data_IF_730668946215
#
_entry.id   IF_730668946215
#
_cell.length_a   1.000
_cell.length_b   1.000
_cell.length_c   1.000
_cell.angle_alpha   90.00
_cell.angle_beta   90.00
_cell.angle_gamma   90.00
#
_symmetry.space_group_name_H-M   'P 1'
#
loop_
_entity.id
_entity.type
_entity.pdbx_description
1 polymer ?
#
# COMPACT_ATOMS: atom_id res chain seq x y z
N UNK A 1 4.97 40.58 -57.95
CA UNK A 1 6.13 41.20 -58.31
C UNK A 1 6.08 41.77 -57.03
N UNK A 2 7.15 42.05 -57.41
CA UNK A 2 7.93 43.19 -55.89
C UNK A 2 8.41 44.38 -56.58
N UNK A 3 8.29 45.20 -55.30
CA UNK A 3 9.71 45.77 -54.57
C UNK A 3 9.52 45.74 -53.23
N UNK A 4 10.40 45.42 -52.20
CA UNK A 4 11.83 45.96 -52.26
C UNK A 4 11.72 47.20 -51.03
N UNK A 5 12.43 46.65 -49.94
CA UNK A 5 13.08 47.76 -49.18
C UNK A 5 13.63 48.66 -49.31
N UNK A 6 14.34 49.77 -48.63
CA UNK A 6 15.70 49.56 -48.14
C UNK A 6 15.65 50.85 -47.09
N UNK A 7 16.85 51.18 -45.80
CA UNK A 7 17.54 51.76 -45.21
C UNK A 7 16.77 52.40 -44.12
N UNK A 8 17.32 52.23 -42.68
CA UNK A 8 18.39 52.14 -41.82
C UNK A 8 18.54 54.05 -41.22
N UNK A 9 19.03 53.59 -39.88
CA UNK A 9 19.43 54.91 -38.90
C UNK A 9 19.93 55.86 -39.21
N UNK A 10 20.42 57.12 -38.24
CA UNK A 10 19.94 56.87 -36.66
C UNK A 10 19.95 58.03 -36.01
N UNK A 11 20.04 58.14 -34.46
CA UNK A 11 20.48 58.75 -33.58
C UNK A 11 19.59 60.42 -33.67
N UNK A 12 19.34 60.52 -32.25
CA UNK A 12 20.35 61.65 -31.19
C UNK A 12 19.36 62.14 -29.90
N UNK A 13 21.03 61.81 -29.11
CA UNK A 13 20.72 62.69 -27.58
C UNK A 13 21.18 64.04 -27.64
N UNK A 14 21.13 64.99 -26.31
CA UNK A 14 21.03 64.98 -25.82
C UNK A 14 19.46 65.60 -24.99
N UNK A 15 19.78 66.85 -24.05
CA UNK A 15 20.70 66.72 -22.47
C UNK A 15 19.95 66.96 -21.67
N UNK A 16 20.59 67.40 -20.53
CA UNK A 16 19.95 68.42 -19.43
C UNK A 16 19.74 69.79 -19.21
N UNK A 17 18.89 70.40 -18.08
CA UNK A 17 19.67 71.03 -16.95
C UNK A 17 18.51 71.58 -16.42
N UNK A 18 19.41 71.98 -14.83
CA UNK A 18 18.87 73.31 -14.12
C UNK A 18 17.58 73.03 -13.24
N UNK A 19 17.64 73.26 -12.24
CA UNK A 19 18.61 74.08 -11.01
C UNK A 19 17.89 74.54 -9.79
N UNK A 20 18.54 74.58 -8.76
CA UNK A 20 18.65 75.40 -7.61
C UNK A 20 17.41 75.12 -6.60
N UNK A 21 17.09 75.30 -5.34
CA UNK A 21 17.97 75.27 -4.70
C UNK A 21 17.39 75.77 -3.13
N UNK A 22 17.56 75.77 -1.91
CA UNK A 22 17.03 76.11 -0.80
C UNK A 22 15.75 75.52 0.20
N UNK A 23 15.84 74.66 0.68
CA UNK A 23 15.56 74.99 2.25
C UNK A 23 14.42 75.27 2.99
N UNK A 24 14.16 74.71 3.61
CA UNK A 24 13.57 74.97 4.61
C UNK A 24 13.04 73.22 5.85
N UNK A 25 13.43 73.13 6.90
CA UNK A 25 12.57 72.43 7.44
C UNK A 25 11.94 73.12 8.60
N UNK A 26 10.95 72.14 8.70
CA UNK A 26 10.45 71.68 9.92
C UNK A 26 9.05 70.67 10.14
N UNK A 27 9.18 69.90 10.53
CA UNK A 27 7.64 69.28 11.33
C UNK A 27 7.08 68.47 10.87
N UNK A 28 6.62 67.37 10.94
CA UNK A 28 5.92 66.24 10.45
C UNK A 28 4.71 66.61 12.13
N UNK A 29 3.08 66.81 11.78
CA UNK A 29 2.45 65.54 12.69
C UNK A 29 1.06 65.43 12.16
N UNK A 30 1.06 64.44 12.84
CA UNK A 30 -0.82 63.67 12.91
C UNK A 30 -0.62 62.57 11.96
N UNK A 31 -0.73 61.46 11.98
CA UNK A 31 -1.34 60.46 10.96
C UNK A 31 -2.84 60.22 11.29
N UNK A 32 -3.58 60.98 10.18
CA UNK A 32 -4.73 60.03 10.38
C UNK A 32 -5.18 59.14 9.64
N UNK A 33 -5.95 58.03 10.30
CA UNK A 33 -6.21 56.87 9.50
C UNK A 33 -7.11 57.00 8.20
N UNK A 34 -7.06 56.65 7.56
CA UNK A 34 -7.85 56.52 6.16
C UNK A 34 -7.35 54.74 5.78
N UNK A 35 -7.88 54.19 5.57
CA UNK A 35 -7.83 52.93 4.71
C UNK A 35 -7.46 52.80 3.43
N UNK A 36 -6.13 51.77 3.16
CA UNK A 36 -5.87 51.01 1.84
C UNK A 36 -5.86 50.09 2.04
N UNK A 37 -6.46 48.93 1.59
CA UNK A 37 -6.57 47.73 1.83
C UNK A 37 -5.59 47.47 0.40
N UNK A 38 -3.87 46.83 0.79
CA UNK A 38 -2.98 46.49 -0.11
C UNK A 38 -3.30 44.91 0.33
N UNK A 39 -4.09 44.37 -1.09
CA UNK A 39 -4.57 42.44 -1.03
C UNK A 39 -3.23 42.25 -1.57
N UNK A 40 -2.59 41.73 -0.15
CA UNK A 40 -1.05 40.85 -0.59
C UNK A 40 -1.94 39.62 -0.71
N UNK A 41 -1.92 39.16 -2.16
CA UNK A 41 -1.99 37.63 -2.30
C UNK A 41 -0.74 36.73 -1.81
N UNK A 42 -0.89 36.26 -0.61
CA UNK A 42 0.16 35.63 -0.30
C UNK A 42 -0.31 34.56 -0.76
N UNK A 43 0.84 33.95 -1.79
CA UNK A 43 0.63 32.39 -2.27
C UNK A 43 0.80 31.51 -1.19
N UNK A 44 0.30 31.53 -0.83
CA UNK A 44 -0.16 29.79 0.42
C UNK A 44 0.17 28.81 -0.42
N UNK A 45 1.04 28.16 -0.79
CA UNK A 45 1.31 26.99 -1.02
C UNK A 45 0.87 25.98 -0.42
N UNK A 46 0.02 25.53 -0.02
CA UNK A 46 -0.92 24.86 0.28
C UNK A 46 -0.24 23.15 -0.22
N UNK A 47 0.78 22.79 0.55
CA UNK A 47 1.13 21.54 0.27
C UNK A 47 0.79 21.01 1.09
N UNK A 48 -0.47 19.74 0.47
CA UNK A 48 -1.62 19.24 1.50
C UNK A 48 -0.57 17.90 1.24
N UNK A 49 0.27 17.15 2.61
CA UNK A 49 0.66 16.26 2.90
C UNK A 49 -0.26 14.88 2.67
N UNK A 50 0.09 14.43 1.60
CA UNK A 50 -0.85 13.27 1.73
C UNK A 50 -0.41 12.25 2.79
N UNK A 51 -0.51 12.93 3.58
CA UNK A 51 -0.60 11.52 4.86
C UNK A 51 -0.70 10.31 4.39
N UNK A 52 -0.34 9.52 3.86
CA UNK A 52 -0.50 8.06 3.45
C UNK A 52 -0.71 7.60 4.77
N UNK A 53 -1.83 6.74 5.05
CA UNK A 53 -1.81 5.93 6.27
C UNK A 53 -0.79 5.47 6.08
N UNK A 54 -0.39 4.92 7.95
CA UNK A 54 0.99 4.42 8.25
C UNK A 54 0.16 3.14 7.67
N UNK A 55 0.96 2.16 6.55
CA UNK A 55 1.42 0.66 6.20
C UNK A 55 0.91 0.60 7.64
N UNK A 56 0.11 -0.54 7.98
CA UNK A 56 -0.05 -1.15 9.21
C UNK A 56 1.51 -2.01 9.10
N UNK A 57 1.87 -1.67 9.92
CA UNK A 57 3.49 -2.33 10.36
C UNK A 57 3.20 -3.50 11.16
N UNK A 58 3.18 -4.92 10.29
CA UNK A 58 2.95 -6.20 11.28
C UNK A 58 3.24 -5.77 12.25
N UNK A 59 2.50 -6.70 13.45
CA UNK A 59 2.36 -6.04 14.92
C UNK A 59 3.20 -7.32 15.46
N UNK A 60 3.91 -7.11 16.99
CA UNK A 60 4.53 -7.54 17.51
C UNK A 60 4.22 -7.79 18.83
N UNK A 61 3.93 -9.10 19.00
CA UNK A 61 4.07 -9.60 20.73
C UNK A 61 4.61 -10.97 21.00
N UNK A 62 4.57 -10.92 22.50
CA UNK A 62 5.36 -12.06 23.29
C UNK A 62 4.73 -13.31 23.29
N UNK A 63 4.81 -14.34 23.15
CA UNK A 63 3.78 -15.08 23.82
C UNK A 63 3.59 -14.89 25.30
N UNK A 64 2.40 -15.20 25.86
CA UNK A 64 2.58 -14.66 27.11
C UNK A 64 1.08 -15.97 27.59
N UNK A 65 1.42 -17.23 28.16
CA UNK A 65 0.45 -18.26 28.38
C UNK A 65 0.90 -18.69 29.88
N UNK A 66 1.23 -18.18 30.64
CA UNK A 66 1.49 -17.73 32.39
C UNK A 66 2.83 -19.12 32.23
N UNK A 67 3.92 -19.17 31.57
CA UNK A 67 5.06 -20.08 31.34
C UNK A 67 4.78 -21.97 30.85
N UNK A 68 3.67 -21.56 30.44
CA UNK A 68 3.15 -22.63 29.72
C UNK A 68 3.43 -22.34 28.04
N UNK A 69 3.67 -23.46 27.26
CA UNK A 69 3.89 -23.35 25.85
C UNK A 69 2.73 -23.46 25.02
N UNK A 70 2.17 -22.53 24.04
CA UNK A 70 1.05 -22.26 23.01
C UNK A 70 1.14 -22.69 22.05
N UNK A 71 0.24 -23.71 21.72
CA UNK A 71 -0.12 -24.69 20.51
C UNK A 71 -0.23 -23.52 19.28
N UNK A 72 0.90 -23.59 18.68
CA UNK A 72 0.24 -22.84 17.25
C UNK A 72 -0.72 -24.09 16.34
N UNK A 73 -1.63 -23.83 15.53
CA UNK A 73 -2.99 -24.29 15.01
C UNK A 73 -2.71 -23.86 13.18
N UNK A 74 -2.94 -24.63 12.61
CA UNK A 74 -3.43 -24.89 10.97
C UNK A 74 -4.21 -24.07 10.97
N UNK A 75 -5.20 -23.09 11.42
CA UNK A 75 -6.40 -22.42 11.22
C UNK A 75 -7.00 -21.34 12.61
N UNK A 76 -7.58 -20.27 12.12
CA UNK A 76 -8.13 -19.72 13.42
C UNK A 76 -9.18 -20.19 14.46
N UNK A 77 -8.45 -21.27 15.61
CA UNK A 77 -9.74 -21.57 16.13
C UNK A 77 -8.97 -22.98 16.94
N UNK A 78 -9.54 -23.57 18.09
CA UNK A 78 -9.02 -24.73 18.59
C UNK A 78 -9.60 -26.18 17.32
N UNK A 79 -10.84 -25.95 16.72
CA UNK A 79 -10.90 -27.06 16.47
C UNK A 79 -10.10 -27.36 14.72
N UNK A 80 -8.72 -26.43 15.07
CA UNK A 80 -7.68 -26.67 13.42
C UNK A 80 -6.86 -27.61 14.38
N UNK A 81 -6.04 -28.34 13.64
CA UNK A 81 -4.72 -28.95 14.36
C UNK A 81 -4.09 -28.11 14.50
N UNK A 82 -2.92 -28.90 15.27
CA UNK A 82 -1.90 -28.24 16.35
C UNK A 82 -0.62 -28.57 15.21
N UNK A 83 0.43 -27.67 14.82
CA UNK A 83 1.24 -27.58 13.56
C UNK A 83 2.38 -27.46 14.52
N UNK A 84 2.23 -26.84 15.84
CA UNK A 84 3.70 -26.86 16.66
C UNK A 84 3.37 -26.43 17.93
N UNK A 85 4.46 -25.60 18.81
CA UNK A 85 4.31 -25.18 20.04
C UNK A 85 4.82 -23.64 19.65
N UNK A 86 5.19 -23.17 20.68
CA UNK A 86 6.30 -22.03 20.87
C UNK A 86 6.24 -21.90 22.97
N UNK A 87 7.04 -21.51 22.87
CA UNK A 87 7.67 -21.16 24.72
C UNK A 87 7.05 -20.02 25.09
N UNK A 88 6.34 -19.66 26.35
CA UNK A 88 6.33 -18.48 27.25
C UNK A 88 7.91 -17.55 26.62
N UNK A 89 7.53 -16.52 26.88
CA UNK A 89 8.81 -15.30 26.52
C UNK A 89 8.89 -15.30 25.05
N UNK A 90 8.59 -16.32 24.25
CA UNK A 90 8.68 -16.02 22.48
C UNK A 90 8.34 -14.82 21.96
N UNK A 91 9.20 -13.73 21.05
CA UNK A 91 8.49 -12.86 20.28
C UNK A 91 7.92 -13.40 18.91
N UNK A 92 7.07 -13.07 18.68
CA UNK A 92 6.07 -12.92 17.31
C UNK A 92 5.78 -12.12 16.64
N UNK A 93 5.61 -11.96 15.22
CA UNK A 93 5.47 -11.05 14.59
C UNK A 93 3.72 -11.42 14.05
N UNK A 94 2.93 -10.78 13.82
CA UNK A 94 1.44 -10.72 13.68
C UNK A 94 1.25 -10.18 12.35
N UNK A 95 1.52 -11.02 10.98
CA UNK A 95 0.76 -10.49 10.17
C UNK A 95 -0.31 -10.10 9.64
N UNK A 96 -1.36 -10.32 10.36
CA UNK A 96 -2.73 -10.01 10.14
C UNK A 96 -3.73 -10.80 11.31
N UNK A 97 -4.61 -10.00 11.49
CA UNK A 97 -5.55 -10.90 12.70
C UNK A 97 -6.93 -11.16 12.16
N UNK A 98 -7.58 -12.29 12.28
CA UNK A 98 -9.16 -12.60 12.33
C UNK A 98 -10.05 -13.22 13.15
N UNK A 99 -11.54 -13.42 13.45
CA UNK A 99 -12.33 -14.06 14.30
C UNK A 99 -12.74 -15.65 14.06
N UNK A 100 -12.37 -16.12 15.73
CA UNK A 100 -12.08 -17.79 15.59
C UNK A 100 -13.01 -18.08 16.83
N UNK A 101 -12.60 -19.29 17.36
CA UNK A 101 -13.21 -19.72 18.72
C UNK A 101 -12.49 -19.43 19.67
N UNK A 102 -13.46 -18.41 20.89
CA UNK A 102 -13.16 -17.51 22.00
C UNK A 102 -12.14 -18.47 22.45
N UNK A 103 -11.21 -17.89 23.02
CA UNK A 103 -10.05 -18.60 24.05
C UNK A 103 -9.97 -17.95 25.34
N UNK A 104 -9.86 -17.75 26.17
CA UNK A 104 -8.87 -17.14 27.27
C UNK A 104 -7.69 -17.42 27.93
N UNK A 105 -7.01 -16.21 28.05
CA UNK A 105 -5.72 -16.24 28.15
C UNK A 105 -5.32 -15.39 29.11
N UNK A 106 -4.26 -15.01 29.90
CA UNK A 106 -3.84 -13.73 31.00
C UNK A 106 -4.43 -12.46 30.85
N UNK A 107 -4.98 -12.28 29.42
CA UNK A 107 -5.63 -10.90 29.36
C UNK A 107 -7.02 -10.98 29.44
N UNK A 108 -7.68 -11.96 29.75
CA UNK A 108 -9.06 -12.42 29.59
C UNK A 108 -9.92 -13.56 28.26
N UNK A 109 -10.85 -13.03 27.75
CA UNK A 109 -11.68 -13.58 26.94
C UNK A 109 -11.41 -13.51 25.70
N UNK A 110 -10.47 -13.96 24.53
CA UNK A 110 -10.82 -13.29 23.08
C UNK A 110 -11.11 -14.11 21.85
N UNK A 111 -11.86 -14.09 20.46
CA UNK A 111 -12.15 -14.23 19.67
C UNK A 111 -11.25 -13.78 18.46
N UNK A 112 -10.09 -13.62 18.43
CA UNK A 112 -9.29 -12.74 18.26
C UNK A 112 -8.07 -14.29 17.88
N UNK A 113 -7.77 -14.43 16.58
CA UNK A 113 -6.42 -15.24 16.43
C UNK A 113 -5.29 -14.53 15.41
N UNK A 114 -4.41 -14.48 16.07
CA UNK A 114 -3.01 -14.14 15.33
C UNK A 114 -2.55 -14.58 14.33
N UNK A 115 -2.13 -14.92 12.83
CA UNK A 115 -1.60 -15.55 11.96
C UNK A 115 -0.21 -15.03 12.21
N UNK A 116 0.54 -15.72 12.97
CA UNK A 116 2.16 -15.53 13.00
C UNK A 116 3.29 -16.71 11.92
N UNK A 117 2.20 -16.28 10.86
CA UNK A 117 3.18 -17.37 9.93
C UNK A 117 1.92 -18.34 9.10
N UNK A 118 2.19 -18.42 7.51
CA UNK A 118 1.01 -19.40 6.68
C UNK A 118 0.64 -21.05 7.92
N UNK A 119 -0.84 -20.50 7.49
CA UNK A 119 -1.71 -22.01 9.00
C UNK A 119 -0.21 -22.05 10.29
N UNK A 120 0.21 -21.10 10.69
CA UNK A 120 0.78 -20.95 11.96
C UNK A 120 -0.20 -19.58 12.82
N UNK A 121 -1.20 -20.40 13.08
CA UNK A 121 -2.16 -19.09 14.31
C UNK A 121 -2.13 -19.49 15.78
N UNK A 122 -1.83 -18.65 16.29
CA UNK A 122 -2.00 -18.55 17.97
C UNK A 122 -3.27 -17.25 18.29
N UNK A 123 -4.07 -18.05 19.47
CA UNK A 123 -5.07 -16.98 20.18
C UNK A 123 -4.11 -15.82 20.58
N UNK A 124 -5.32 -14.88 20.26
CA UNK A 124 -4.45 -13.31 20.48
C UNK A 124 -4.52 -13.10 22.21
N UNK A 125 -5.52 -13.81 23.00
CA UNK A 125 -5.43 -14.03 24.34
C UNK A 125 -4.25 -14.92 25.04
N UNK A 126 -3.33 -15.16 23.83
CA UNK A 126 -2.07 -15.85 24.66
C UNK A 126 -0.84 -14.59 24.45
N UNK A 127 -0.95 -14.01 24.25
CA UNK A 127 -0.13 -13.21 23.24
C UNK A 127 0.16 -11.50 23.61
N UNK A 128 1.22 -11.24 24.56
CA UNK A 128 1.37 -9.43 24.87
C UNK A 128 1.49 -8.91 24.05
N UNK A 129 0.35 -7.85 23.11
CA UNK A 129 0.93 -7.09 22.49
C UNK A 129 0.90 -5.19 23.06
N UNK A 130 0.86 -5.52 24.16
CA UNK A 130 0.62 -3.89 25.05
C UNK A 130 -0.41 -3.56 25.31
N UNK A 131 -2.03 -4.20 24.42
CA UNK A 131 -3.07 -3.54 24.14
C UNK A 131 -3.87 -4.40 24.17
N UNK A 132 -5.61 -4.43 24.36
CA UNK A 132 -6.32 -5.34 24.35
C UNK A 132 -6.86 -5.32 22.72
N UNK A 133 -6.77 -4.48 21.68
CA UNK A 133 -6.84 -3.98 20.73
C UNK A 133 -6.29 -5.12 19.49
N UNK A 134 -6.54 -5.58 18.27
CA UNK A 134 -5.32 -6.21 17.16
C UNK A 134 -5.03 -4.98 16.87
N UNK A 135 -3.67 -5.68 16.84
CA UNK A 135 -2.11 -4.91 16.57
C UNK A 135 -1.89 -5.25 14.92
N UNK A 136 -2.70 -5.96 14.21
CA UNK A 136 -2.51 -5.69 12.94
C UNK A 136 -4.14 -6.28 12.43
N UNK A 137 -4.18 -5.64 10.87
CA UNK A 137 -4.99 -5.57 10.47
C UNK A 137 -6.20 -7.04 10.10
N UNK A 138 -7.17 -7.22 9.75
CA UNK A 138 -8.14 -8.53 9.15
C UNK A 138 -6.93 -9.26 7.99
N UNK A 139 -6.73 -10.34 8.55
CA UNK A 139 -6.08 -11.45 7.23
C UNK A 139 -6.82 -11.50 5.72
N UNK A 140 -6.64 -11.41 5.15
CA UNK A 140 -7.44 -10.78 3.71
C UNK A 140 -8.40 -12.74 3.40
N UNK A 141 -9.62 -12.09 3.46
CA UNK A 141 -10.35 -13.37 3.40
C UNK A 141 -10.80 -13.41 1.97
N UNK A 142 -10.08 -14.14 0.78
CA UNK A 142 -10.52 -14.57 -0.01
C UNK A 142 -11.97 -14.99 -1.00
N UNK A 143 -13.05 -15.05 0.20
CA UNK A 143 -14.34 -15.36 -0.06
C UNK A 143 -14.86 -14.29 0.09
N UNK A 144 -14.28 -12.96 0.50
CA UNK A 144 -14.84 -11.81 0.51
C UNK A 144 -14.83 -10.99 -0.67
N UNK A 145 -13.66 -11.89 -1.69
CA UNK A 145 -13.78 -10.85 -2.91
C UNK A 145 -15.35 -11.05 -3.94
N UNK A 146 -15.57 -9.84 -4.06
CA UNK A 146 -16.97 -9.45 -4.72
C UNK A 146 -17.57 -10.28 -5.45
N UNK A 147 -16.43 -10.88 -7.03
CA UNK A 147 -16.57 -11.36 -7.92
C UNK A 147 -16.26 -13.07 -8.07
N UNK A 148 -16.65 -14.14 -7.01
CA UNK A 148 -16.48 -15.61 -7.26
C UNK A 148 -16.69 -15.91 -8.22
N UNK A 149 -16.12 -16.63 -9.26
CA UNK A 149 -16.26 -17.55 -10.06
C UNK A 149 -17.28 -16.85 -11.10
N UNK A 150 -17.52 -16.14 -11.62
CA UNK A 150 -18.03 -15.12 -12.66
C UNK A 150 -17.27 -14.96 -13.88
N UNK A 151 -17.83 -16.08 -14.64
CA UNK A 151 -17.20 -16.61 -15.87
C UNK A 151 -18.00 -15.66 -17.33
N UNK A 152 -18.17 -13.87 -16.90
CA UNK A 152 -18.37 -13.22 -18.11
C UNK A 152 -17.59 -11.68 -17.84
N UNK A 153 -17.98 -11.12 -18.99
CA UNK A 153 -16.65 -9.99 -19.04
C UNK A 153 -17.54 -8.58 -18.29
N UNK A 154 -17.27 -8.61 -17.33
CA UNK A 154 -17.43 -8.01 -16.03
C UNK A 154 -16.84 -6.96 -15.62
N UNK A 155 -16.66 -5.45 -15.78
CA UNK A 155 -15.51 -4.71 -15.38
C UNK A 155 -15.61 -4.35 -13.83
N UNK A 156 -14.60 -4.39 -12.90
CA UNK A 156 -14.29 -4.35 -11.35
C UNK A 156 -14.32 -2.85 -11.06
N UNK A 157 -14.57 -2.24 -11.85
CA UNK A 157 -14.37 -0.77 -11.77
C UNK A 157 -12.91 0.11 -11.27
N UNK A 158 -11.69 -0.74 -11.48
CA UNK A 158 -10.68 -0.74 -11.00
C UNK A 158 -9.83 -0.96 -12.32
N UNK A 159 -10.41 -1.15 -13.23
CA UNK A 159 -9.38 -1.52 -14.50
C UNK A 159 -9.32 -2.86 -15.15
N UNK A 160 -10.47 -4.43 -14.67
CA UNK A 160 -9.74 -5.18 -14.81
C UNK A 160 -11.11 -5.95 -14.65
N UNK A 161 -11.16 -7.17 -15.41
CA UNK A 161 -12.20 -7.74 -15.42
C UNK A 161 -12.45 -8.64 -14.64
N UNK A 162 -13.95 -9.05 -13.56
CA UNK A 162 -14.40 -9.65 -12.57
C UNK A 162 -13.58 -11.07 -12.87
N UNK A 163 -13.08 -12.08 -12.05
CA UNK A 163 -12.78 -13.74 -12.05
C UNK A 163 -11.29 -13.44 -12.59
N UNK A 164 -10.64 -12.19 -13.01
CA UNK A 164 -9.29 -12.34 -13.62
C UNK A 164 -8.18 -12.66 -12.42
N UNK A 165 -6.66 -13.00 -12.63
CA UNK A 165 -5.86 -12.89 -11.74
C UNK A 165 -5.52 -11.04 -11.37
N UNK A 166 -5.42 -10.19 -12.23
CA UNK A 166 -5.42 -8.77 -12.03
C UNK A 166 -6.53 -8.08 -11.23
N UNK A 167 -7.75 -8.42 -11.24
CA UNK A 167 -8.27 -7.88 -10.82
C UNK A 167 -8.85 -8.52 -9.30
N UNK A 168 -8.58 -10.06 -9.14
CA UNK A 168 -8.35 -10.30 -7.55
C UNK A 168 -6.75 -9.95 -6.59
N UNK A 169 -5.55 -9.70 -7.43
CA UNK A 169 -4.67 -9.33 -6.60
C UNK A 169 -5.24 -7.64 -6.77
N UNK A 170 -5.54 -6.58 -7.29
CA UNK A 170 -6.10 -5.64 -6.90
C UNK A 170 -6.97 -5.36 -6.11
N UNK A 171 -7.78 -6.17 -5.80
CA UNK A 171 -8.60 -6.14 -4.65
C UNK A 171 -8.14 -6.51 -3.53
N UNK A 172 -7.24 -7.76 -3.66
CA UNK A 172 -6.43 -8.06 -2.59
C UNK A 172 -5.39 -6.94 -1.85
N UNK A 173 -4.70 -6.69 -2.59
CA UNK A 173 -4.00 -4.94 -2.30
C UNK A 173 -4.73 -4.05 -1.65
N UNK A 174 -6.13 -3.92 -2.15
CA UNK A 174 -7.10 -2.93 -1.71
C UNK A 174 -7.99 -3.32 -0.36
N UNK A 175 -7.44 -4.25 0.20
CA UNK A 175 -8.49 -4.90 1.12
C UNK A 175 -7.32 -5.84 2.63
N UNK A 176 -6.14 -5.64 2.35
CA UNK A 176 -5.08 -6.37 3.07
C UNK A 176 -4.88 -4.98 4.25
N UNK A 177 -5.30 -4.11 4.11
CA UNK A 177 -4.87 -3.16 5.38
C UNK A 177 -3.12 -2.56 5.20
N UNK A 178 -2.59 -3.29 4.16
CA UNK A 178 -1.11 -3.45 4.28
C UNK A 178 -0.34 -2.34 3.35
N UNK A 179 -1.38 -2.07 2.03
CA UNK A 179 -0.62 -1.72 0.93
C UNK A 179 -0.91 0.10 0.93
N UNK A 180 0.01 0.71 1.16
CA UNK A 180 0.12 2.40 1.14
C UNK A 180 -0.85 3.09 -0.59
N UNK A 181 -0.22 2.37 -1.49
CA UNK A 181 -0.63 2.79 -2.68
C UNK A 181 -1.65 1.66 -3.28
N UNK A 182 -2.61 2.56 -4.22
CA UNK A 182 -3.51 1.99 -5.02
C UNK A 182 -2.70 1.12 -6.36
N UNK A 183 -2.89 -0.05 -6.83
CA UNK A 183 -2.80 -0.98 -7.82
C UNK A 183 -3.73 -1.01 -9.09
N UNK A 184 -4.68 0.04 -8.92
CA UNK A 184 -5.71 0.22 -10.20
C UNK A 184 -4.96 0.62 -11.82
N UNK A 185 -5.86 0.68 -12.72
CA UNK A 185 -5.23 0.92 -13.79
C UNK A 185 -4.11 0.52 -14.46
N UNK A 186 -3.15 -0.81 -14.15
CA UNK A 186 -2.12 -1.00 -14.99
C UNK A 186 -2.44 -1.80 -16.06
N UNK A 187 -3.61 -2.29 -16.17
CA UNK A 187 -4.40 -3.51 -17.69
C UNK A 187 -3.46 -5.19 -17.09
N UNK A 188 -3.25 -5.58 -18.24
CA UNK A 188 -2.98 -6.88 -17.68
C UNK A 188 -1.66 -7.61 -16.91
N UNK A 189 -1.72 -8.41 -16.71
CA UNK A 189 -0.15 -9.22 -15.45
C UNK A 189 0.58 -8.78 -16.16
N UNK A 190 1.20 -8.53 -17.34
CA UNK A 190 2.57 -8.88 -18.10
C UNK A 190 2.70 -7.11 -18.24
N UNK A 191 1.96 -5.85 -17.76
CA UNK A 191 2.03 -4.95 -17.48
C UNK A 191 2.58 -3.94 -16.48
N UNK A 192 2.13 -4.70 -14.87
CA UNK A 192 2.68 -4.74 -13.91
C UNK A 192 4.17 -5.04 -13.83
N UNK A 193 5.11 -4.21 -14.77
CA UNK A 193 6.44 -4.62 -14.42
C UNK A 193 7.35 -3.63 -14.50
N UNK A 194 6.71 -2.58 -13.83
CA UNK A 194 7.09 -1.31 -14.34
C UNK A 194 7.55 -0.58 -11.88
N UNK A 195 8.65 0.50 -12.36
CA UNK A 195 8.35 0.70 -11.00
C UNK A 195 8.03 2.07 -11.15
N UNK A 196 7.02 2.86 -10.23
CA UNK A 196 6.37 4.27 -10.56
C UNK A 196 6.05 4.60 -9.05
N UNK A 197 5.81 5.86 -9.17
CA UNK A 197 5.42 6.45 -7.69
C UNK A 197 4.39 5.61 -6.81
N UNK A 198 3.67 5.08 -7.68
CA UNK A 198 2.26 4.21 -7.16
C UNK A 198 3.08 2.90 -6.94
N UNK A 199 4.14 2.00 -7.23
CA UNK A 199 4.96 1.15 -6.90
C UNK A 199 6.11 0.76 -7.16
N UNK A 200 6.69 -0.03 -5.96
CA UNK A 200 8.03 -0.39 -5.69
C UNK A 200 8.04 -1.55 -6.27
N UNK A 201 9.54 -2.22 -7.00
CA UNK A 201 9.35 -3.63 -7.38
C UNK A 201 10.90 -3.90 -6.65
N UNK A 202 10.45 -4.86 -5.81
CA UNK A 202 11.29 -5.79 -4.60
C UNK A 202 11.88 -7.45 -5.17
N UNK A 203 13.27 -7.63 -4.21
CA UNK A 203 13.64 -9.00 -5.05
C UNK A 203 13.46 -9.69 -3.47
N UNK A 204 13.16 -9.26 -2.26
CA UNK A 204 12.53 -9.90 -1.07
C UNK A 204 11.30 -9.62 -1.16
N UNK A 205 10.58 -10.89 -1.13
CA UNK A 205 8.60 -10.85 -1.14
C UNK A 205 8.25 -10.27 1.06
N UNK A 206 7.59 -10.04 1.31
CA UNK A 206 6.43 -10.03 2.27
C UNK A 206 5.14 -10.28 2.02
N UNK A 207 4.43 -10.46 3.06
CA UNK A 207 3.06 -10.52 2.72
C UNK A 207 2.19 -9.23 2.83
N UNK A 208 1.56 -8.93 1.38
CA UNK A 208 0.97 -7.82 0.91
C UNK A 208 2.00 -7.50 -0.68
N UNK A 209 2.80 -7.95 -0.87
CA UNK A 209 3.27 -7.83 -2.14
C UNK A 209 2.65 -8.65 -3.16
N UNK A 210 2.43 -8.07 -4.37
CA UNK A 210 1.99 -9.27 -5.64
C UNK A 210 3.47 -9.45 -6.23
N UNK A 211 3.22 -10.80 -6.42
CA UNK A 211 3.97 -11.39 -7.11
C UNK A 211 3.68 -11.52 -8.86
N UNK A 212 4.58 -11.72 -9.48
CA UNK A 212 4.11 -11.28 -10.88
C UNK A 212 5.39 -11.86 -11.93
N UNK A 213 4.29 -12.43 -12.90
CA UNK A 213 5.31 -13.42 -13.91
C UNK A 213 4.71 -12.57 -15.38
N UNK A 214 6.41 -12.64 -16.15
CA UNK A 214 6.36 -12.08 -17.54
C UNK A 214 5.11 -12.83 -18.30
N UNK A 215 5.09 -12.91 -19.18
CA UNK A 215 4.66 -13.52 -20.63
C UNK A 215 5.18 -14.70 -20.85
N UNK A 216 4.20 -16.23 -20.95
CA UNK A 216 4.81 -17.58 -21.06
C UNK A 216 6.28 -17.94 -19.99
N UNK A 217 5.97 -16.59 -18.76
CA UNK A 217 6.98 -17.43 -17.98
C UNK A 217 6.69 -18.69 -16.88
N UNK A 218 6.88 -20.17 -16.55
CA UNK A 218 6.70 -20.89 -15.19
C UNK A 218 5.36 -20.95 -15.73
N UNK A 219 4.86 -21.29 -17.03
CA UNK A 219 3.04 -21.50 -17.18
C UNK A 219 2.10 -20.17 -17.49
N UNK A 220 2.50 -18.92 -17.38
CA UNK A 220 1.28 -17.95 -17.13
C UNK A 220 1.03 -17.84 -18.92
N UNK A 221 -0.17 -17.21 -18.84
CA UNK A 221 0.18 -17.18 -20.30
C UNK A 221 0.22 -15.58 -20.99
N UNK A 222 -0.41 -15.17 -22.33
CA UNK A 222 0.47 -14.15 -22.96
C UNK A 222 0.34 -12.71 -22.43
N UNK A 223 -0.77 -12.31 -21.40
CA UNK A 223 -0.93 -11.52 -20.73
C UNK A 223 -0.39 -11.37 -19.32
N UNK A 224 0.93 -12.20 -19.25
CA UNK A 224 1.57 -12.85 -17.91
C UNK A 224 0.87 -13.18 -16.52
N UNK A 225 0.89 -13.11 -15.83
CA UNK A 225 0.52 -13.33 -14.49
C UNK A 225 0.66 -12.88 -13.09
N UNK A 226 -1.01 -12.69 -12.21
CA UNK A 226 -0.13 -11.71 -11.17
C UNK A 226 -0.92 -12.75 -9.88
N UNK A 227 -0.36 -13.08 -8.70
CA UNK A 227 -0.69 -13.51 -7.51
C UNK A 227 -0.32 -12.67 -6.15
N UNK A 228 -1.60 -12.65 -5.09
CA UNK A 228 -1.43 -12.18 -3.66
C UNK A 228 -0.39 -13.04 -2.93
N UNK A 229 0.73 -12.18 -2.60
CA UNK A 229 1.63 -12.78 -1.44
C UNK A 229 1.02 -13.07 -0.19
N UNK A 230 0.39 -13.93 0.24
CA UNK A 230 -0.62 -14.05 1.59
C UNK A 230 0.59 -14.93 3.04
N UNK A 231 1.90 -15.13 2.37
CA UNK A 231 2.78 -15.98 3.45
C UNK A 231 4.40 -16.10 2.55
N UNK A 232 5.25 -16.02 3.28
CA UNK A 232 6.80 -15.83 3.18
C UNK A 232 7.24 -16.97 4.02
N UNK A 233 7.76 -18.20 3.74
CA UNK A 233 8.59 -19.17 4.24
C UNK A 233 10.10 -18.90 4.26
N UNK A 234 10.77 -19.23 5.58
CA UNK A 234 12.11 -19.47 6.03
C UNK A 234 12.67 -20.74 5.13
N UNK A 235 12.33 -21.38 4.32
CA UNK A 235 12.54 -22.18 3.47
C UNK A 235 12.73 -21.80 2.08
N UNK A 236 12.61 -20.72 1.62
CA UNK A 236 12.56 -19.80 0.13
C UNK A 236 11.39 -20.34 -0.83
N UNK A 237 10.35 -20.61 0.41
CA UNK A 237 8.64 -20.27 -0.80
C UNK A 237 8.05 -19.42 -0.28
N UNK A 238 7.05 -19.10 -0.65
CA UNK A 238 5.66 -18.29 -0.54
C UNK A 238 4.50 -19.00 -1.06
N UNK A 239 3.68 -18.44 -0.28
CA UNK A 239 2.46 -18.71 -0.29
C UNK A 239 1.24 -17.97 -1.36
N UNK A 240 0.86 -18.48 -2.19
CA UNK A 240 0.04 -17.39 -3.35
C UNK A 240 -1.43 -17.32 -3.10
N UNK A 241 -1.85 -16.46 -2.93
CA UNK A 241 -3.64 -16.34 -3.14
C UNK A 241 -4.09 -15.50 -4.79
N UNK A 242 -4.43 -15.82 -5.66
CA UNK A 242 -4.89 -15.72 -7.06
C UNK A 242 -6.13 -16.39 -7.66
N UNK A 243 -6.58 -15.56 -8.79
CA UNK A 243 -7.16 -16.60 -9.65
C UNK A 243 -7.01 -16.36 -10.72
N UNK A 244 -7.87 -17.34 -12.00
CA UNK A 244 -7.65 -17.62 -13.11
C UNK A 244 -6.06 -18.59 -13.56
N UNK A 245 -5.61 -18.76 -12.31
CA UNK A 245 -4.50 -20.30 -12.70
C UNK A 245 -5.27 -21.53 -12.97
N UNK A 246 -4.99 -21.75 -13.85
CA UNK A 246 -4.87 -23.20 -14.60
C UNK A 246 -6.63 -23.75 -14.76
N UNK A 247 -7.64 -22.81 -13.75
CA UNK A 247 -9.27 -23.29 -13.99
C UNK A 247 -9.89 -22.07 -14.17
N UNK A 248 -10.40 -21.35 -15.26
CA UNK A 248 -10.94 -20.08 -15.89
C UNK A 248 -11.58 -19.55 -14.46
N UNK A 249 -11.33 -18.52 -14.24
CA UNK A 249 -12.14 -17.78 -13.42
C UNK A 249 -12.09 -18.42 -12.04
N UNK A 250 -11.25 -19.19 -11.26
CA UNK A 250 -11.63 -20.00 -10.16
C UNK A 250 -10.32 -19.59 -9.17
N UNK A 251 -10.59 -19.41 -7.92
CA UNK A 251 -9.90 -19.30 -6.75
C UNK A 251 -8.54 -19.92 -7.27
N UNK A 252 -7.64 -19.77 -6.23
CA UNK A 252 -6.52 -21.04 -6.39
C UNK A 252 -5.65 -20.36 -5.47
N UNK A 253 -4.78 -21.36 -4.78
CA UNK A 253 -3.18 -21.27 -4.08
C UNK A 253 -2.36 -21.90 -4.63
N UNK A 254 -1.59 -21.72 -4.45
CA UNK A 254 -0.06 -22.59 -4.29
C UNK A 254 0.62 -21.94 -3.62
N UNK A 255 1.46 -22.88 -3.42
CA UNK A 255 3.09 -22.88 -2.56
C UNK A 255 4.35 -22.85 -3.87
N UNK A 256 5.26 -21.56 -4.02
CA UNK A 256 5.58 -22.05 -4.50
C UNK A 256 7.53 -21.19 -4.57
N UNK A 257 8.33 -21.72 -4.67
CA UNK A 257 9.86 -21.27 -4.69
C UNK A 257 9.30 -19.05 -5.16
N UNK A 258 10.55 -18.54 -4.43
CA UNK A 258 10.95 -17.16 -4.18
C UNK A 258 11.27 -16.56 -5.54
N UNK A 259 11.83 -17.71 -6.34
CA UNK A 259 12.81 -17.64 -7.76
C UNK A 259 11.66 -18.42 -8.76
N UNK A 260 10.35 -18.26 -8.95
CA UNK A 260 9.48 -18.74 -9.64
C UNK A 260 8.65 -17.61 -9.92
N UNK A 261 8.40 -16.45 -9.31
CA UNK A 261 7.39 -15.03 -10.06
C UNK A 261 8.81 -14.19 -10.43
N UNK A 262 8.54 -13.62 -11.70
CA UNK A 262 9.50 -13.05 -12.39
C UNK A 262 9.99 -11.85 -12.03
N UNK A 263 9.27 -11.17 -10.48
CA UNK A 263 9.50 -9.95 -9.84
C UNK A 263 8.37 -9.68 -8.78
N UNK A 264 8.77 -9.32 -7.73
CA UNK A 264 7.39 -8.96 -6.87
C UNK A 264 7.22 -7.65 -7.06
N UNK A 265 5.69 -6.91 -6.50
CA UNK A 265 5.48 -5.23 -6.25
C UNK A 265 4.86 -4.81 -4.82
N UNK A 266 5.26 -3.93 -4.61
CA UNK A 266 5.12 -3.35 -3.17
C UNK A 266 4.62 -1.96 -3.61
N UNK A 267 3.25 -2.40 -3.37
CA UNK A 267 2.54 -1.24 -2.99
C UNK A 267 2.28 -0.48 -1.74
#
# INVERSE_FOLDING_TARGET
MPPADPVVHPHLSPDSSRGDLMSITTREPVVRRTSAMLVSVMLAAVATLLVGSPAQAAGTGTINAWGDPVNVRSGPGTNFGVTGSLADGTLVTIHCTTRGTNVEGPYGWTDVWNMIGNDRWVADALVDTGTMNPVAGPCLNPGSYPWPATDSWVADGAGYFAGECTSFAAWAVRNDDIASRSPDWRGNADMWNDNRSTVTVVSSPRVGDVAQWDPYRYGAGGAGHVGYVSAVYGDGTIQIQEYNWGTFHRYNTRRIGVGIPSRYLRF
#
